data_IF_949613854255
#
_entry.id   IF_949613854255
#
_cell.length_a   1.000
_cell.length_b   1.000
_cell.length_c   1.000
_cell.angle_alpha   90.00
_cell.angle_beta   90.00
_cell.angle_gamma   90.00
#
_symmetry.space_group_name_H-M   'P 1'
#
loop_
_entity.id
_entity.type
_entity.pdbx_description
1 polymer ?
#
# COMPACT_ATOMS: atom_id res chain seq x y z
N UNK A 1 -11.04 5.53 24.00
CA UNK A 1 -11.99 6.82 23.76
C UNK A 1 -13.44 6.39 23.59
N UNK A 2 -13.32 5.53 22.51
CA UNK A 2 -14.84 4.70 22.16
C UNK A 2 -15.23 3.79 23.09
N UNK A 3 -14.11 2.68 22.79
CA UNK A 3 -13.89 1.35 23.76
C UNK A 3 -14.30 1.78 25.18
N UNK A 4 -13.74 2.74 25.89
CA UNK A 4 -13.39 2.93 26.94
C UNK A 4 -15.12 3.73 27.71
N UNK A 5 -15.77 4.69 26.81
CA UNK A 5 -16.62 5.22 27.02
C UNK A 5 -18.09 4.30 26.69
N UNK A 6 -17.56 2.80 25.44
CA UNK A 6 -18.81 1.45 25.87
C UNK A 6 -18.31 1.16 27.11
N UNK A 7 -17.43 0.51 27.64
CA UNK A 7 -17.17 -0.02 29.28
C UNK A 7 -17.76 0.88 30.24
N UNK A 8 -17.26 2.41 29.94
CA UNK A 8 -17.98 3.41 31.19
C UNK A 8 -19.54 3.20 31.53
N UNK A 9 -20.44 3.22 30.17
CA UNK A 9 -21.71 2.81 29.86
C UNK A 9 -22.36 1.25 30.56
N UNK A 10 -21.52 0.66 30.08
CA UNK A 10 -21.47 -1.02 30.60
C UNK A 10 -21.41 -0.76 31.97
N UNK A 11 -21.21 -0.74 32.65
CA UNK A 11 -20.70 -0.15 34.49
C UNK A 11 -21.91 1.02 34.77
N UNK A 12 -21.97 1.52 34.33
CA UNK A 12 -23.56 2.44 34.68
C UNK A 12 -24.69 1.87 34.43
N UNK A 13 -24.84 0.50 33.26
CA UNK A 13 -26.35 -0.02 33.01
C UNK A 13 -26.34 -1.18 34.54
N UNK A 14 -24.77 -1.64 35.17
CA UNK A 14 -25.13 -2.37 36.02
C UNK A 14 -25.08 -1.95 37.11
N UNK A 15 -25.08 -0.78 37.19
CA UNK A 15 -24.85 -0.18 38.72
C UNK A 15 -26.59 0.20 38.73
N UNK A 16 -27.31 0.58 37.70
CA UNK A 16 -28.57 1.03 37.77
C UNK A 16 -29.80 -0.36 37.75
N UNK A 17 -29.21 -1.37 36.89
CA UNK A 17 -29.65 -2.83 37.45
C UNK A 17 -29.90 -3.10 38.72
N UNK A 18 -28.82 -2.87 39.37
CA UNK A 18 -28.76 -3.59 40.72
C UNK A 18 -29.70 -2.27 41.72
N UNK A 19 -29.49 -0.97 41.27
CA UNK A 19 -30.19 0.13 41.97
C UNK A 19 -31.82 -0.56 41.91
N UNK A 20 -32.29 -0.51 41.02
CA UNK A 20 -33.59 -1.02 40.35
C UNK A 20 -33.83 -2.68 40.89
N UNK A 21 -33.20 -3.13 41.01
CA UNK A 21 -33.47 -4.53 42.06
C UNK A 21 -34.06 -4.41 43.43
N UNK A 22 -33.12 -3.48 43.91
CA UNK A 22 -33.33 -3.09 45.13
C UNK A 22 -34.45 -2.60 45.64
N UNK A 23 -34.61 -1.68 44.99
CA UNK A 23 -36.04 -0.69 44.49
C UNK A 23 -36.98 -1.75 44.69
N UNK A 24 -37.15 -2.62 43.78
CA UNK A 24 -37.98 -3.84 43.25
C UNK A 24 -38.34 -4.31 44.60
N UNK A 25 -37.19 -4.73 45.37
CA UNK A 25 -37.51 -5.81 46.13
C UNK A 25 -38.53 -4.90 47.89
N UNK A 26 -38.41 -3.65 47.94
CA UNK A 26 -39.22 -3.20 48.53
C UNK A 26 -41.07 -2.65 48.18
N UNK A 27 -41.08 -2.82 47.09
CA UNK A 27 -42.55 -2.45 45.94
C UNK A 27 -43.24 -3.85 46.61
N UNK A 28 -44.80 -3.95 46.81
CA UNK A 28 -45.74 -4.86 46.97
C UNK A 28 -45.60 -5.69 45.67
N UNK A 29 -45.97 -6.85 46.52
CA UNK A 29 -45.52 -8.27 45.46
C UNK A 29 -46.74 -8.04 44.31
N UNK A 30 -47.89 -7.54 44.01
CA UNK A 30 -48.60 -7.58 42.85
C UNK A 30 -47.57 -5.94 42.11
N UNK A 31 -46.82 -5.44 42.35
CA UNK A 31 -46.43 -4.54 41.57
C UNK A 31 -44.40 -5.06 41.14
N UNK A 32 -44.17 -5.68 42.10
CA UNK A 32 -42.80 -6.13 42.08
C UNK A 32 -42.60 -7.50 40.60
N UNK A 33 -43.58 -7.87 40.10
CA UNK A 33 -43.84 -8.65 39.48
C UNK A 33 -43.81 -7.92 37.74
N UNK A 34 -44.65 -6.90 37.86
CA UNK A 34 -44.68 -5.65 36.76
C UNK A 34 -43.42 -5.54 36.29
N UNK A 35 -42.64 -4.93 37.25
CA UNK A 35 -41.71 -3.70 37.36
C UNK A 35 -40.27 -5.03 36.97
N UNK A 36 -39.83 -6.42 37.89
CA UNK A 36 -39.45 -6.71 36.98
C UNK A 36 -39.70 -7.24 35.32
N UNK A 37 -40.89 -7.23 34.97
CA UNK A 37 -41.02 -7.74 33.34
C UNK A 37 -40.65 -6.66 32.64
N UNK A 38 -40.68 -5.34 32.98
CA UNK A 38 -40.21 -4.06 32.46
C UNK A 38 -38.79 -4.02 32.32
N UNK A 39 -37.94 -3.92 33.56
CA UNK A 39 -36.86 -4.31 33.69
C UNK A 39 -35.72 -5.25 32.94
N UNK A 40 -36.68 -6.37 32.87
CA UNK A 40 -36.12 -7.78 31.92
C UNK A 40 -36.32 -6.96 29.98
N UNK A 41 -37.51 -6.92 29.97
CA UNK A 41 -37.30 -6.17 28.79
C UNK A 41 -36.76 -4.90 28.07
N UNK A 42 -36.50 -4.37 29.11
CA UNK A 42 -35.15 -3.02 28.86
C UNK A 42 -34.05 -3.51 29.17
N UNK A 43 -33.66 -4.73 29.92
CA UNK A 43 -32.42 -5.12 29.54
C UNK A 43 -32.26 -6.07 28.20
N UNK A 44 -32.80 -6.70 28.45
CA UNK A 44 -32.97 -7.27 26.77
C UNK A 44 -32.73 -6.65 25.48
N UNK A 45 -33.74 -5.70 25.28
CA UNK A 45 -33.46 -4.57 24.23
C UNK A 45 -32.28 -3.70 24.62
N UNK A 46 -31.87 -3.44 25.40
CA UNK A 46 -30.26 -3.16 25.72
C UNK A 46 -28.78 -3.84 25.29
N UNK A 47 -29.30 -4.92 25.56
CA UNK A 47 -28.56 -6.17 25.26
C UNK A 47 -28.48 -6.53 23.37
N UNK A 48 -29.59 -6.25 23.22
CA UNK A 48 -30.00 -6.15 21.25
C UNK A 48 -29.24 -5.54 21.08
N UNK A 49 -29.76 -3.69 21.34
CA UNK A 49 -28.91 -2.78 20.90
C UNK A 49 -27.32 -2.80 20.46
N UNK A 50 -26.88 -3.50 21.91
CA UNK A 50 -24.96 -3.47 22.11
C UNK A 50 -24.87 -4.30 20.70
N UNK A 51 -25.57 -5.55 20.95
CA UNK A 51 -24.91 -6.92 19.84
C UNK A 51 -24.90 -6.08 18.88
N UNK A 52 -26.13 -5.37 18.05
CA UNK A 52 -26.20 -4.85 16.98
C UNK A 52 -25.19 -3.87 16.73
N UNK A 53 -24.90 -3.05 17.08
CA UNK A 53 -23.97 -2.14 17.18
C UNK A 53 -22.61 -2.25 17.01
N UNK A 54 -21.94 -3.25 18.01
CA UNK A 54 -21.41 -4.01 17.69
C UNK A 54 -20.95 -4.77 16.60
N UNK A 55 -21.81 -5.58 16.01
CA UNK A 55 -21.51 -6.29 14.50
C UNK A 55 -22.05 -4.77 13.25
N UNK A 56 -22.26 -4.12 13.64
CA UNK A 56 -21.84 -2.83 12.84
C UNK A 56 -20.85 -2.33 12.81
N UNK A 57 -20.18 -2.35 13.96
CA UNK A 57 -18.75 -1.75 13.95
C UNK A 57 -17.59 -2.42 13.41
N UNK A 58 -17.68 -4.02 14.22
CA UNK A 58 -16.82 -4.89 13.01
C UNK A 58 -17.06 -4.86 11.27
N UNK A 59 -18.38 -4.67 11.28
CA UNK A 59 -18.92 -4.44 9.75
C UNK A 59 -17.87 -3.58 9.09
N UNK A 60 -18.15 -2.20 9.82
CA UNK A 60 -17.24 -0.87 9.04
C UNK A 60 -15.42 -1.43 9.20
N UNK A 61 -14.98 -1.84 10.51
CA UNK A 61 -13.75 -2.18 10.77
C UNK A 61 -13.30 -2.91 8.96
N UNK A 62 -13.71 -3.76 9.06
CA UNK A 62 -13.60 -5.11 7.77
C UNK A 62 -13.62 -4.08 6.46
N UNK A 63 -14.92 -3.01 5.94
CA UNK A 63 -14.73 -2.15 5.05
C UNK A 63 -13.59 -1.36 4.83
N UNK A 64 -13.47 -1.06 6.35
CA UNK A 64 -12.33 -0.12 5.92
C UNK A 64 -10.74 -0.76 5.56
N UNK A 65 -10.48 -1.77 6.14
CA UNK A 65 -9.46 -2.91 5.92
C UNK A 65 -9.15 -3.53 4.41
N UNK A 66 -10.64 -3.67 3.83
CA UNK A 66 -10.47 -4.10 2.88
C UNK A 66 -10.60 -2.61 1.85
N UNK A 67 -11.02 -1.45 1.73
CA UNK A 67 -10.56 -0.76 1.25
C UNK A 67 -8.95 -0.22 1.28
N UNK A 68 -8.36 -0.47 2.34
CA UNK A 68 -6.96 -0.16 2.22
C UNK A 68 -6.20 -1.07 1.94
N UNK A 69 -6.25 -2.31 1.50
CA UNK A 69 -5.58 -3.52 0.61
C UNK A 69 -6.09 -3.50 -0.51
N UNK A 70 -7.54 -3.07 -1.05
CA UNK A 70 -7.45 -2.71 -2.55
C UNK A 70 -6.73 -1.66 -2.89
N UNK A 71 -6.70 -0.37 -2.11
CA UNK A 71 -5.74 0.50 -2.66
C UNK A 71 -4.42 0.18 -2.62
N UNK A 72 -3.83 -0.63 -1.74
CA UNK A 72 -2.49 -0.76 -1.82
C UNK A 72 -2.08 -1.92 -2.68
N UNK A 73 -3.26 -2.55 -3.26
CA UNK A 73 -3.16 -3.33 -4.39
C UNK A 73 -3.15 -2.54 -5.54
N UNK A 74 -3.93 -1.88 -6.01
CA UNK A 74 -3.96 -0.83 -6.72
C UNK A 74 -2.24 0.22 -6.93
N UNK A 75 -2.26 0.37 -5.85
CA UNK A 75 -0.38 0.83 -5.87
C UNK A 75 0.46 0.01 -6.32
N UNK A 76 0.01 -1.49 -6.29
CA UNK A 76 1.13 -2.35 -5.92
C UNK A 76 1.27 -2.88 -7.89
N UNK A 77 0.11 -2.92 -8.27
CA UNK A 77 -0.34 -3.27 -9.46
C UNK A 77 0.53 -1.92 -10.53
N UNK A 78 0.22 -0.74 -10.45
CA UNK A 78 0.70 0.28 -10.82
C UNK A 78 2.37 0.21 -10.88
N UNK A 79 3.25 0.34 -9.49
CA UNK A 79 4.61 -0.11 -9.37
C UNK A 79 4.93 -1.27 -10.16
N UNK A 80 4.54 -2.55 -10.63
CA UNK A 80 4.55 -3.26 -10.92
C UNK A 80 4.91 -3.02 -13.24
N UNK A 81 4.18 -2.29 -12.60
CA UNK A 81 4.27 -1.70 -14.79
C UNK A 81 5.22 -0.59 -15.01
N UNK A 82 5.30 -0.11 -13.78
CA UNK A 82 6.22 1.11 -13.62
C UNK A 82 7.74 0.76 -13.87
N UNK A 83 7.89 -0.63 -13.42
CA UNK A 83 9.54 -1.44 -13.37
C UNK A 83 9.15 -1.96 -14.52
N UNK A 84 8.12 -2.54 -15.09
CA UNK A 84 8.46 -3.80 -16.11
C UNK A 84 8.61 -2.42 -17.62
N UNK A 85 7.80 -1.21 -17.54
CA UNK A 85 8.26 -0.14 -18.40
C UNK A 85 9.70 0.36 -18.65
N UNK A 86 10.35 0.31 -17.42
CA UNK A 86 11.54 0.99 -17.10
C UNK A 86 12.78 -0.47 -17.47
N UNK A 87 12.01 -1.53 -17.49
CA UNK A 87 12.97 -3.21 -17.61
C UNK A 87 12.80 -3.15 -19.30
N UNK A 88 11.82 -2.79 -19.86
CA UNK A 88 11.33 -2.74 -21.52
C UNK A 88 12.38 -1.64 -22.16
N UNK A 89 12.22 -0.96 -21.75
CA UNK A 89 13.32 1.06 -21.91
C UNK A 89 14.60 0.08 -21.82
N UNK A 90 15.30 -0.14 -20.78
CA UNK A 90 16.30 -0.87 -20.66
C UNK A 90 17.04 -1.68 -21.68
N UNK A 91 16.23 -2.98 -22.46
CA UNK A 91 16.04 -3.35 -23.00
C UNK A 91 16.25 -2.72 -25.03
N UNK A 92 15.72 -2.09 -24.86
CA UNK A 92 15.40 -1.23 -26.41
C UNK A 92 16.79 -0.21 -26.44
N UNK A 93 16.95 0.25 -25.08
CA UNK A 93 18.14 0.85 -25.18
C UNK A 93 19.87 0.58 -25.13
N UNK A 94 19.98 -0.87 -24.76
CA UNK A 94 21.02 -1.83 -25.22
C UNK A 94 21.09 -1.99 -26.89
N UNK A 95 19.50 -2.83 -27.14
CA UNK A 95 19.63 -2.97 -28.63
C UNK A 95 20.00 -2.11 -29.95
N UNK A 96 19.62 -0.92 -29.36
CA UNK A 96 19.66 0.47 -30.46
C UNK A 96 20.80 0.85 -30.32
N UNK A 97 21.71 0.96 -29.40
CA UNK A 97 22.68 1.83 -28.95
C UNK A 97 23.63 0.85 -28.56
N UNK A 98 23.85 -0.54 -28.23
CA UNK A 98 24.83 -0.62 -27.53
C UNK A 98 25.00 -2.30 -27.83
N UNK A 99 24.40 -2.89 -28.89
CA UNK A 99 24.74 -3.74 -29.99
C UNK A 99 25.13 -3.47 -30.91
N UNK A 100 24.97 -2.21 -31.84
CA UNK A 100 25.56 -1.96 -32.98
C UNK A 100 27.74 -1.71 -32.70
N UNK A 101 27.58 -2.79 -34.08
CA UNK A 101 29.60 -2.61 -34.19
C UNK A 101 29.95 -1.84 -34.33
N UNK A 102 31.24 -0.93 -33.93
CA UNK A 102 31.90 0.18 -34.56
C UNK A 102 32.67 -0.23 -36.30
N UNK A 103 31.22 -0.17 -37.17
CA UNK A 103 31.75 -0.77 -38.56
C UNK A 103 31.38 0.93 -39.50
N UNK A 104 31.89 2.23 -38.73
CA UNK A 104 31.03 3.57 -39.93
C UNK A 104 32.94 3.19 -40.85
N UNK A 105 32.06 3.52 -42.21
CA UNK A 105 33.05 4.03 -43.19
C UNK A 105 33.55 5.06 -43.73
N UNK A 106 32.11 5.82 -43.65
CA UNK A 106 32.37 7.56 -43.67
C UNK A 106 32.20 8.45 -42.62
N UNK A 107 32.65 9.90 -42.54
CA UNK A 107 32.67 10.42 -41.52
C UNK A 107 31.04 10.89 -41.37
N UNK A 108 30.51 10.88 -42.40
CA UNK A 108 29.20 10.78 -41.93
C UNK A 108 28.35 9.75 -41.03
N UNK A 109 28.78 8.79 -41.22
CA UNK A 109 28.20 7.74 -40.55
C UNK A 109 28.70 7.97 -39.00
N UNK A 110 29.96 8.15 -39.26
CA UNK A 110 30.34 8.21 -37.41
C UNK A 110 29.82 9.38 -36.63
N UNK A 111 29.76 10.72 -37.26
CA UNK A 111 28.89 11.98 -36.83
C UNK A 111 27.92 11.47 -36.84
N UNK A 112 26.90 10.36 -37.50
CA UNK A 112 25.49 10.59 -36.90
C UNK A 112 25.54 9.31 -35.89
N UNK A 113 26.66 8.51 -35.72
CA UNK A 113 26.47 7.64 -34.40
C UNK A 113 26.86 8.13 -33.11
N UNK A 114 27.80 9.51 -33.44
CA UNK A 114 28.33 10.27 -32.34
C UNK A 114 26.58 11.13 -31.91
N UNK A 115 26.31 11.36 -32.89
CA UNK A 115 24.77 12.18 -32.52
C UNK A 115 23.41 11.17 -32.21
N UNK A 116 23.81 10.14 -32.49
CA UNK A 116 22.26 8.74 -31.83
C UNK A 116 22.49 8.54 -30.20
N UNK A 117 24.96 8.45 -29.83
CA UNK A 117 24.81 8.81 -28.65
C UNK A 117 24.29 9.56 -27.73
N UNK A 118 25.17 10.82 -28.13
CA UNK A 118 24.85 11.75 -27.50
C UNK A 118 23.17 11.85 -26.93
N UNK A 119 22.38 11.41 -27.97
CA UNK A 119 20.66 11.40 -27.72
C UNK A 119 20.37 9.67 -26.59
N UNK A 120 20.79 9.12 -26.41
CA UNK A 120 21.14 8.07 -25.97
C UNK A 120 21.43 8.00 -24.39
N UNK A 121 22.60 9.01 -24.36
CA UNK A 121 22.88 9.99 -23.14
C UNK A 121 22.02 10.88 -22.08
N UNK A 122 21.10 11.21 -22.95
CA UNK A 122 20.17 12.78 -22.59
C UNK A 122 19.24 11.53 -21.95
N UNK A 123 18.63 11.06 -22.61
CA UNK A 123 17.35 9.90 -22.97
C UNK A 123 18.14 8.97 -21.51
N UNK A 124 19.04 8.57 -21.01
CA UNK A 124 19.27 7.92 -20.23
C UNK A 124 19.06 8.69 -18.79
N UNK A 125 19.30 10.13 -18.70
CA UNK A 125 19.39 11.04 -17.86
C UNK A 125 17.87 11.31 -17.43
N UNK A 126 17.37 11.30 -18.15
CA UNK A 126 15.77 11.56 -18.42
C UNK A 126 15.28 10.57 -17.26
N UNK A 127 15.59 9.28 -17.53
CA UNK A 127 15.17 8.00 -16.50
C UNK A 127 15.53 8.37 -15.36
N UNK A 128 16.63 8.99 -14.76
CA UNK A 128 17.17 9.44 -13.48
C UNK A 128 16.21 9.13 -12.61
N UNK A 129 15.36 10.52 -13.24
CA UNK A 129 14.14 10.84 -12.48
C UNK A 129 13.11 9.36 -12.19
N UNK A 130 12.78 9.06 -13.16
CA UNK A 130 12.13 7.50 -12.79
C UNK A 130 12.41 6.52 -11.59
N UNK A 131 13.84 6.56 -12.16
CA UNK A 131 14.73 5.23 -11.08
C UNK A 131 14.35 6.01 -9.80
N UNK A 132 14.93 7.11 -9.62
CA UNK A 132 14.87 7.53 -8.27
C UNK A 132 12.93 7.24 -7.82
N UNK A 133 12.01 7.98 -8.43
CA UNK A 133 10.80 7.70 -8.08
C UNK A 133 10.47 6.21 -7.49
N UNK A 134 10.80 5.57 -8.46
CA UNK A 134 10.63 4.02 -8.68
C UNK A 134 11.42 3.09 -6.98
N UNK A 135 12.13 3.84 -7.18
CA UNK A 135 12.98 3.21 -5.75
C UNK A 135 12.39 3.63 -4.65
N UNK A 136 12.02 4.85 -4.00
CA UNK A 136 11.22 5.17 -3.27
C UNK A 136 9.66 4.64 -3.45
N UNK A 137 9.06 4.34 -4.41
CA UNK A 137 7.66 3.92 -4.73
C UNK A 137 7.74 2.41 -3.86
N UNK A 138 9.10 1.67 -4.16
CA UNK A 138 9.38 0.01 -4.44
C UNK A 138 9.82 0.31 -2.25
N UNK A 139 10.37 1.21 -1.82
CA UNK A 139 10.74 1.16 -0.50
C UNK A 139 9.39 1.24 0.58
N UNK A 140 8.28 2.19 -0.22
CA UNK A 140 7.28 2.90 0.13
C UNK A 140 6.51 1.20 0.32
N UNK A 141 6.40 0.31 -0.76
CA UNK A 141 5.63 -0.80 -0.74
C UNK A 141 6.33 -2.14 -0.29
N UNK A 142 7.66 -1.89 0.31
CA UNK A 142 8.27 -2.93 0.91
C UNK A 142 8.23 -2.44 2.67
N UNK A 143 8.01 -1.25 2.96
CA UNK A 143 7.32 -1.04 4.29
C UNK A 143 5.88 -1.57 4.62
N UNK A 144 5.01 -2.11 4.10
CA UNK A 144 3.97 -2.77 4.20
C UNK A 144 3.73 -3.66 4.22
N UNK A 145 4.61 -4.68 3.00
CA UNK A 145 4.52 -6.21 2.56
C UNK A 145 4.65 -6.88 3.59
N UNK A 146 4.28 -8.48 3.43
CA UNK A 146 4.65 -9.31 4.47
C UNK A 146 6.22 -9.70 3.62
N UNK A 147 7.12 -9.96 4.79
CA UNK A 147 9.04 -10.88 4.64
C UNK A 147 9.18 -10.89 3.18
N UNK A 148 8.27 -12.28 2.83
CA UNK A 148 8.37 -12.91 0.94
C UNK A 148 8.46 -11.63 0.18
N UNK A 149 7.47 -10.87 0.41
CA UNK A 149 7.03 -10.17 -1.24
C UNK A 149 8.26 -8.75 -0.78
N UNK A 150 8.79 -9.07 0.36
CA UNK A 150 9.85 -7.59 0.69
C UNK A 150 11.18 -8.19 0.27
N UNK A 151 11.57 -9.31 0.16
CA UNK A 151 12.72 -9.87 -0.45
C UNK A 151 12.53 -9.94 -2.03
N UNK A 152 11.27 -10.13 -2.10
CA UNK A 152 11.31 -10.15 -3.82
C UNK A 152 11.08 -8.83 -4.44
N UNK A 153 10.68 -7.74 -3.93
CA UNK A 153 10.37 -6.41 -4.58
C UNK A 153 12.05 -5.94 -4.18
N UNK A 154 12.96 -5.85 -3.10
CA UNK A 154 14.40 -5.54 -3.10
C UNK A 154 14.88 -6.46 -4.22
N UNK A 155 14.78 -7.13 -4.41
CA UNK A 155 16.15 -7.83 -5.63
C UNK A 155 15.76 -7.25 -6.58
N UNK A 156 14.08 -6.97 -7.30
CA UNK A 156 13.36 -6.25 -8.24
C UNK A 156 14.16 -5.01 -8.06
N UNK A 157 14.12 -4.52 -7.38
CA UNK A 157 14.94 -2.96 -7.29
C UNK A 157 16.06 -3.36 -7.21
N UNK A 158 17.25 -3.74 -6.96
CA UNK A 158 18.29 -3.92 -7.35
C UNK A 158 19.26 -4.47 -8.42
N UNK A 159 17.73 -5.43 -8.88
CA UNK A 159 17.96 -5.59 -10.36
C UNK A 159 17.97 -4.53 -11.64
N UNK A 160 16.83 -3.69 -10.99
CA UNK A 160 17.02 -2.42 -11.91
C UNK A 160 17.97 -1.75 -11.68
N UNK A 161 18.33 -1.19 -10.64
CA UNK A 161 19.54 -0.25 -10.42
C UNK A 161 20.38 -0.71 -10.89
N UNK A 162 20.83 -1.74 -10.67
CA UNK A 162 22.16 -2.38 -11.28
C UNK A 162 22.21 -2.19 -12.81
N UNK A 163 20.86 -2.67 -13.69
CA UNK A 163 21.47 -3.11 -14.84
C UNK A 163 21.23 -1.39 -15.65
N UNK A 164 20.12 -0.20 -14.55
CA UNK A 164 20.67 1.02 -15.21
C UNK A 164 21.65 1.78 -14.94
N UNK A 165 22.25 1.48 -14.23
CA UNK A 165 23.80 1.69 -13.85
C UNK A 165 24.92 1.08 -15.19
N UNK A 166 24.48 0.22 -15.32
CA UNK A 166 25.62 -1.11 -16.21
C UNK A 166 25.07 0.12 -17.48
N UNK A 167 23.87 0.08 -17.50
CA UNK A 167 23.08 0.87 -19.13
C UNK A 167 24.12 2.04 -19.20
N UNK A 168 24.21 3.31 -18.20
CA UNK A 168 24.45 3.99 -18.55
C UNK A 168 26.12 3.83 -18.83
N UNK A 169 27.21 3.56 -17.72
CA UNK A 169 28.37 3.14 -17.94
C UNK A 169 29.00 2.72 -19.48
N UNK A 170 27.73 1.49 -20.25
CA UNK A 170 28.15 1.61 -21.08
C UNK A 170 28.25 2.39 -22.11
N UNK A 171 27.06 3.01 -22.08
CA UNK A 171 26.75 3.91 -23.27
C UNK A 171 27.44 5.63 -22.63
N UNK A 172 28.64 5.97 -21.69
CA UNK A 172 29.12 6.65 -21.30
C UNK A 172 30.53 6.22 -22.09
N UNK A 173 30.87 4.90 -21.75
CA UNK A 173 32.21 4.19 -22.33
C UNK A 173 32.43 4.59 -24.11
N UNK A 174 30.77 4.18 -24.54
CA UNK A 174 30.95 3.45 -26.03
C UNK A 174 30.87 5.32 -26.55
N UNK A 175 30.56 6.30 -26.21
CA UNK A 175 30.13 7.37 -26.44
C UNK A 175 32.24 8.26 -26.41
N UNK A 176 32.79 7.69 -25.43
CA UNK A 176 33.91 8.41 -25.09
C UNK A 176 34.45 7.64 -26.10
N UNK A 177 34.42 6.39 -26.72
CA UNK A 177 35.04 5.65 -27.86
C UNK A 177 34.54 6.14 -29.55
N UNK A 178 33.65 6.51 -29.45
CA UNK A 178 33.12 7.35 -30.85
C UNK A 178 33.73 9.12 -30.92
N UNK A 179 33.76 9.35 -29.59
CA UNK A 179 34.46 10.95 -29.33
C UNK A 179 35.63 10.80 -29.78
#
# INVERSE_FOLDING_TARGET
RAKEEAQQKEAKVKLLTESVNSVIAQAPPAAQEAFKKELDTLTTNYQWLCTRLNGKCKTLEVYARKEALKGGLDKTVSLQKDLSEMHEWMTQAEEEYLERDFEYKTPDELQTAVEEMKRAKEEAQQKEAKVKLLTESVNSVIAQAPPAAQEAFKKELDTLTTNYQWLCTRLNGKCKTLE
#
